data_IF_954660562341
#
_entry.id   IF_954660562341
#
_cell.length_a   1.000
_cell.length_b   1.000
_cell.length_c   1.000
_cell.angle_alpha   90.00
_cell.angle_beta   90.00
_cell.angle_gamma   90.00
#
_symmetry.space_group_name_H-M   'P 1'
#
loop_
_entity.id
_entity.type
_entity.pdbx_description
1 polymer ?
#
# COMPACT_ATOMS: atom_id res chain seq x y z
N UNK A 1 1.81 -2.38 -20.40
CA UNK A 1 1.70 -4.21 -20.53
C UNK A 1 1.62 -5.05 -19.30
N UNK A 2 2.38 -3.88 -18.18
CA UNK A 2 2.53 -4.40 -16.74
C UNK A 2 1.95 -4.42 -16.09
N UNK A 3 1.02 -3.42 -16.03
CA UNK A 3 -0.33 -2.82 -15.18
C UNK A 3 -1.78 -4.48 -15.85
N UNK A 4 -1.86 -4.58 -17.22
CA UNK A 4 -2.39 -5.98 -17.19
C UNK A 4 -2.27 -7.42 -16.62
N UNK A 5 -0.97 -7.10 -16.69
CA UNK A 5 -0.33 -8.59 -16.35
C UNK A 5 -0.60 -8.55 -14.14
N UNK A 6 -0.56 -7.46 -13.88
CA UNK A 6 -1.08 -7.89 -12.59
C UNK A 6 -2.76 -7.04 -12.28
N UNK A 7 -3.43 -6.72 -12.92
CA UNK A 7 -4.66 -7.31 -13.35
C UNK A 7 -4.96 -8.41 -13.21
N UNK A 8 -4.56 -9.53 -13.98
CA UNK A 8 -4.81 -10.89 -14.42
C UNK A 8 -3.91 -11.90 -13.64
N UNK A 9 -3.07 -11.15 -12.97
CA UNK A 9 -2.09 -12.13 -11.74
C UNK A 9 -3.76 -11.88 -10.61
N UNK A 10 -4.52 -10.77 -10.19
CA UNK A 10 -5.15 -11.08 -9.41
C UNK A 10 -6.59 -11.23 -9.43
N UNK A 11 -6.85 -11.77 -10.76
CA UNK A 11 -7.89 -12.27 -11.60
C UNK A 11 -7.67 -13.72 -10.69
N UNK A 12 -6.60 -14.03 -11.48
CA UNK A 12 -6.32 -15.45 -10.90
C UNK A 12 -6.15 -16.33 -9.33
N UNK A 13 -5.40 -14.79 -9.08
CA UNK A 13 -5.62 -15.33 -6.95
C UNK A 13 -6.96 -15.60 -6.74
N UNK A 14 -7.88 -14.57 -7.11
CA UNK A 14 -9.32 -14.91 -7.06
C UNK A 14 -9.86 -15.86 -7.14
N UNK A 15 -9.50 -16.44 -8.52
CA UNK A 15 -10.29 -17.53 -8.54
C UNK A 15 -9.56 -18.67 -7.77
N UNK A 16 -8.61 -18.80 -7.63
CA UNK A 16 -8.04 -20.10 -6.46
C UNK A 16 -8.71 -20.06 -5.70
N UNK A 17 -8.90 -18.99 -4.57
CA UNK A 17 -9.69 -18.61 -3.37
C UNK A 17 -10.96 -18.90 -3.63
N UNK A 18 -12.11 -18.74 -4.78
CA UNK A 18 -13.43 -19.00 -5.27
C UNK A 18 -13.51 -20.49 -5.14
N UNK A 19 -12.20 -21.47 -5.88
CA UNK A 19 -11.88 -22.64 -6.14
C UNK A 19 -12.11 -23.42 -4.63
N UNK A 20 -11.30 -23.04 -3.79
CA UNK A 20 -11.29 -23.44 -2.10
C UNK A 20 -10.68 -22.39 -1.53
N UNK A 21 -11.98 -22.14 -0.32
CA UNK A 21 -11.97 -21.17 0.51
C UNK A 21 -10.50 -21.27 1.83
N UNK A 22 -10.45 -22.57 1.70
CA UNK A 22 -8.76 -22.69 2.50
C UNK A 22 -7.81 -22.61 1.66
N UNK A 23 -7.98 -22.19 0.74
CA UNK A 23 -6.46 -21.75 -0.28
C UNK A 23 -6.48 -20.65 -0.21
N UNK A 24 -7.05 -19.70 0.53
CA UNK A 24 -6.58 -18.18 0.66
C UNK A 24 -5.04 -18.10 1.42
N UNK A 25 -4.02 -17.98 0.45
CA UNK A 25 -3.03 -17.41 0.98
C UNK A 25 -3.40 -16.36 0.95
N UNK A 26 -2.68 -15.14 2.35
CA UNK A 26 -2.98 -13.61 1.94
C UNK A 26 -1.61 -13.72 1.13
N UNK A 27 -0.29 -14.01 1.43
CA UNK A 27 1.02 -13.74 1.41
C UNK A 27 1.06 -13.50 -0.48
N UNK A 28 0.35 -14.64 -1.03
CA UNK A 28 0.40 -14.31 -2.25
C UNK A 28 0.28 -12.72 -2.97
N UNK A 29 -1.18 -12.52 -2.28
CA UNK A 29 -1.57 -10.83 -2.62
C UNK A 29 -0.83 -9.94 -2.10
N UNK A 30 0.12 -9.91 -1.24
CA UNK A 30 1.06 -9.21 -0.55
C UNK A 30 2.43 -9.00 -1.38
N UNK A 31 2.29 -10.09 -2.06
CA UNK A 31 3.55 -10.22 -3.02
C UNK A 31 3.03 -9.43 -4.43
N UNK A 32 1.92 -9.91 -4.40
CA UNK A 32 1.22 -8.99 -5.54
C UNK A 32 1.63 -6.99 -5.29
N UNK A 33 1.06 -7.14 -4.10
CA UNK A 33 1.16 -5.45 -3.86
C UNK A 33 2.21 -4.82 -4.10
N UNK A 34 3.28 -5.66 -3.16
CA UNK A 34 4.74 -5.39 -3.01
C UNK A 34 5.21 -4.71 -4.51
N UNK A 35 4.99 -5.74 -5.43
CA UNK A 35 5.38 -5.64 -7.16
C UNK A 35 4.81 -4.73 -7.63
N UNK A 36 3.87 -4.36 -7.57
CA UNK A 36 2.43 -2.98 -7.72
C UNK A 36 3.43 -1.69 -7.65
N UNK A 37 3.62 -1.68 -5.81
CA UNK A 37 3.90 -0.35 -5.18
C UNK A 37 5.42 -0.26 -5.48
N UNK A 38 6.47 -1.19 -5.86
CA UNK A 38 7.93 -1.34 -6.85
C UNK A 38 7.62 -0.51 -8.04
N UNK A 39 6.92 -1.08 -8.81
CA UNK A 39 6.41 -0.32 -10.17
C UNK A 39 5.90 1.25 -10.20
N UNK A 40 4.80 1.20 -9.20
CA UNK A 40 4.64 2.79 -8.77
C UNK A 40 5.40 3.49 -8.59
N UNK A 41 6.38 3.31 -7.75
CA UNK A 41 8.26 4.47 -7.17
C UNK A 41 8.68 4.29 -8.46
N UNK A 42 8.83 3.37 -9.13
CA UNK A 42 9.41 3.57 -10.20
C UNK A 42 9.21 4.54 -11.84
N UNK A 43 7.74 4.19 -11.88
CA UNK A 43 6.84 5.31 -12.20
C UNK A 43 6.36 6.43 -12.48
N UNK A 44 6.61 6.67 -10.76
CA UNK A 44 6.11 8.27 -9.96
C UNK A 44 7.62 8.54 -10.21
N UNK A 45 9.00 8.37 -10.33
CA UNK A 45 10.09 9.32 -10.66
C UNK A 45 9.79 9.67 -11.89
N UNK A 46 9.57 8.38 -12.71
CA UNK A 46 9.80 9.35 -14.47
C UNK A 46 8.83 10.12 -14.53
N UNK A 47 7.57 9.87 -14.12
CA UNK A 47 6.14 10.69 -14.55
C UNK A 47 6.20 12.57 -13.68
N UNK A 48 7.42 12.18 -12.38
CA UNK A 48 7.56 13.29 -11.89
C UNK A 48 8.80 14.37 -12.62
N UNK A 49 9.44 13.71 -13.38
CA UNK A 49 10.60 14.26 -14.31
C UNK A 49 9.98 14.57 -15.53
N UNK A 50 8.23 14.72 -16.16
CA UNK A 50 8.06 15.19 -16.78
C UNK A 50 7.59 16.16 -16.63
N UNK A 51 8.01 17.37 -17.74
CA UNK A 51 7.08 19.06 -17.58
C UNK A 51 6.11 19.01 -17.26
N UNK A 52 5.57 18.50 -17.84
CA UNK A 52 3.33 18.73 -17.46
C UNK A 52 3.19 17.90 -16.53
N UNK A 53 3.57 17.23 -15.73
CA UNK A 53 3.39 16.34 -14.67
C UNK A 53 2.50 17.39 -13.99
N UNK A 54 1.79 16.68 -13.19
CA UNK A 54 0.46 17.92 -12.36
C UNK A 54 0.08 16.40 -11.52
N UNK A 55 -0.19 16.65 -10.26
CA UNK A 55 -0.72 15.52 -9.29
C UNK A 55 -2.03 14.51 -10.07
N UNK A 56 -2.58 15.56 -11.02
CA UNK A 56 -3.65 14.21 -11.39
C UNK A 56 -3.30 13.76 -12.63
N UNK A 57 -4.08 11.74 -12.94
CA UNK A 57 -3.55 11.89 -13.95
C UNK A 57 -4.27 12.26 -15.40
N UNK A 58 -2.97 12.12 -16.15
CA UNK A 58 -3.13 13.24 -17.72
C UNK A 58 -2.88 12.36 -19.00
N UNK A 59 -3.55 12.54 -20.16
CA UNK A 59 -3.04 11.82 -21.38
C UNK A 59 -1.13 12.07 -21.80
N UNK A 60 -1.23 13.35 -21.09
CA UNK A 60 0.48 14.08 -21.47
C UNK A 60 1.19 13.41 -21.14
N UNK A 61 0.95 12.54 -19.70
CA UNK A 61 1.98 12.00 -19.04
C UNK A 61 1.52 10.60 -19.00
N UNK A 62 1.39 9.83 -19.58
CA UNK A 62 1.11 8.02 -19.59
C UNK A 62 1.09 7.37 -18.63
N UNK A 63 2.60 8.06 -17.94
CA UNK A 63 2.67 6.91 -16.68
C UNK A 63 1.83 7.56 -15.49
N UNK A 64 1.48 8.58 -15.67
CA UNK A 64 0.77 9.04 -14.43
C UNK A 64 -1.10 8.62 -14.39
N UNK A 65 -1.43 8.02 -15.53
CA UNK A 65 -1.83 7.34 -15.91
C UNK A 65 -2.21 5.97 -15.17
N UNK A 66 -0.70 5.41 -15.68
CA UNK A 66 -0.77 3.94 -15.28
C UNK A 66 -0.72 3.80 -13.72
N UNK A 67 0.07 5.01 -12.71
CA UNK A 67 -0.23 5.04 -11.48
C UNK A 67 -1.42 4.98 -10.74
N UNK A 68 -2.02 5.52 -10.86
CA UNK A 68 -3.67 5.74 -10.60
C UNK A 68 -4.49 4.32 -11.07
N UNK A 69 -3.62 4.02 -11.90
CA UNK A 69 -4.53 2.32 -12.57
C UNK A 69 -4.30 1.79 -11.63
N UNK A 70 -2.82 1.51 -11.08
CA UNK A 70 -1.71 1.01 -10.26
C UNK A 70 -2.52 0.97 -8.89
N UNK A 71 -2.20 2.21 -8.69
CA UNK A 71 -3.13 2.24 -6.85
C UNK A 71 -4.58 1.94 -6.88
N UNK A 72 -5.45 2.34 -7.41
CA UNK A 72 -6.76 1.88 -7.56
C UNK A 72 -6.36 -0.16 -7.66
N UNK A 73 -5.80 -0.49 -8.32
CA UNK A 73 -5.54 -2.03 -8.08
C UNK A 73 -5.26 -2.14 -6.44
N UNK A 74 -3.95 -1.64 -6.32
CA UNK A 74 -3.70 -1.99 -4.61
C UNK A 74 -4.97 -2.01 -3.70
N UNK A 75 -5.75 -0.74 -3.84
CA UNK A 75 -6.84 -0.29 -3.11
C UNK A 75 -7.64 -1.91 -3.07
N UNK A 76 -7.85 -2.24 -4.40
CA UNK A 76 -8.74 -3.16 -4.48
C UNK A 76 -8.21 -4.59 -4.37
N UNK A 77 -7.28 -4.97 -3.96
CA UNK A 77 -6.35 -6.16 -3.79
C UNK A 77 -6.87 -6.04 -1.99
N UNK A 78 -6.17 -5.48 -1.26
CA UNK A 78 -6.30 -4.85 0.20
C UNK A 78 -7.72 -5.17 0.45
N UNK A 79 -8.54 -4.37 -0.35
CA UNK A 79 -10.11 -4.82 0.18
C UNK A 79 -10.90 -6.13 0.09
N UNK A 80 -9.96 -7.34 -0.97
CA UNK A 80 -10.32 -7.79 -1.33
C UNK A 80 -9.59 -8.95 0.08
N UNK A 81 -8.37 -9.06 0.47
CA UNK A 81 -8.30 -9.26 1.54
C UNK A 81 -8.89 -9.23 2.43
N UNK A 82 -8.76 -8.37 3.17
CA UNK A 82 -10.23 -7.79 4.29
C UNK A 82 -11.58 -8.26 3.89
N UNK A 83 -12.06 -8.67 2.95
CA UNK A 83 -13.59 -9.11 3.01
C UNK A 83 -13.21 -10.83 3.16
N UNK A 84 -12.40 -11.00 2.83
CA UNK A 84 -11.54 -12.84 2.98
C UNK A 84 -11.07 -13.30 4.21
N UNK A 85 -10.82 -12.20 5.15
CA UNK A 85 -10.51 -12.41 6.13
C UNK A 85 -11.10 -10.70 7.01
N UNK A 86 -12.38 -11.42 7.53
CA UNK A 86 -12.82 -9.68 8.67
C UNK A 86 -11.85 -9.36 9.96
N UNK A 87 -11.60 -10.32 10.31
CA UNK A 87 -10.09 -10.00 11.70
C UNK A 87 -8.85 -9.75 11.21
N UNK A 88 -8.54 -8.52 11.28
CA UNK A 88 -7.37 -8.03 11.38
C UNK A 88 -7.04 -7.44 11.91
N UNK A 89 -6.10 -8.14 12.80
CA UNK A 89 -5.46 -7.80 14.50
C UNK A 89 -4.36 -7.15 13.98
N UNK A 90 -4.09 -6.09 12.79
CA UNK A 90 -3.51 -4.61 12.98
C UNK A 90 -4.79 -3.49 12.48
N UNK A 91 -4.93 -3.57 12.02
CA UNK A 91 -6.68 -2.65 11.68
C UNK A 91 -7.23 -2.91 13.63
N UNK A 92 -7.07 -3.65 14.29
CA UNK A 92 -7.45 -3.23 15.83
C UNK A 92 -6.49 -2.53 16.57
N UNK A 93 -5.69 -3.03 16.25
CA UNK A 93 -4.27 -1.63 16.68
C UNK A 93 -4.31 -0.63 16.26
N UNK A 94 -4.59 -0.55 14.69
CA UNK A 94 -4.78 0.96 14.21
C UNK A 94 -6.25 2.15 15.09
N UNK A 95 -7.31 0.98 15.49
CA UNK A 95 -8.22 1.42 15.51
C UNK A 95 -7.91 2.14 17.14
N UNK A 96 -7.20 1.14 18.03
CA UNK A 96 -6.65 1.21 19.21
C UNK A 96 -5.61 2.41 19.56
N UNK A 97 -5.23 2.51 18.45
CA UNK A 97 -3.75 3.72 18.77
C UNK A 97 -3.66 4.30 16.67
N UNK A 98 -4.70 5.15 17.14
CA UNK A 98 -4.89 5.58 15.48
C UNK A 98 -3.68 6.67 15.27
N UNK A 99 -3.15 7.00 16.25
CA UNK A 99 -1.86 7.83 15.78
C UNK A 99 -0.61 7.03 15.89
N UNK A 100 -0.38 5.77 15.90
CA UNK A 100 0.70 4.94 15.51
C UNK A 100 2.14 5.56 14.71
N UNK A 101 1.20 5.48 13.24
CA UNK A 101 1.63 6.48 12.31
C UNK A 101 1.69 7.95 12.36
N UNK A 102 1.12 8.26 13.01
CA UNK A 102 1.95 9.76 13.22
C UNK A 102 3.31 10.20 13.24
N UNK A 103 4.10 10.79 12.54
CA UNK A 103 5.03 11.04 12.75
C UNK A 103 5.63 11.75 13.66
N UNK A 104 4.99 11.61 14.85
CA UNK A 104 5.23 13.00 16.18
C UNK A 104 6.13 11.83 17.40
N UNK A 105 6.79 10.98 16.54
CA UNK A 105 7.90 10.40 17.78
C UNK A 105 9.28 10.73 16.93
N UNK A 106 9.29 12.60 17.24
CA UNK A 106 10.10 13.02 17.22
C UNK A 106 11.72 13.13 17.62
N UNK A 107 12.09 12.21 17.39
CA UNK A 107 13.64 11.83 18.19
C UNK A 107 14.22 12.67 19.38
N UNK A 108 13.71 14.08 18.82
CA UNK A 108 14.13 15.24 19.92
C UNK A 108 13.18 15.49 21.04
N UNK A 109 11.96 14.75 20.96
CA UNK A 109 10.97 15.38 22.23
C UNK A 109 11.77 13.71 23.50
N UNK A 110 12.81 13.31 23.57
CA UNK A 110 13.01 12.46 24.38
C UNK A 110 14.43 13.69 25.38
N UNK A 111 13.36 14.35 26.07
CA UNK A 111 14.67 15.27 26.88
C UNK A 111 15.04 14.69 27.92
N UNK A 112 16.00 13.84 28.17
CA UNK A 112 16.54 13.16 29.55
C UNK A 112 16.77 14.05 30.44
N UNK A 113 15.22 14.67 31.18
CA UNK A 113 15.13 15.50 32.56
C UNK A 113 15.25 14.80 33.42
N UNK A 114 16.88 14.19 34.01
CA UNK A 114 17.09 13.19 35.40
C UNK A 114 16.15 13.55 36.36
N UNK A 115 15.42 12.39 36.12
CA UNK A 115 14.32 12.16 37.67
C UNK A 115 15.05 11.71 38.67
N UNK A 116 16.39 11.91 38.91
CA UNK A 116 17.67 12.14 40.22
C UNK A 116 17.48 13.25 40.13
N UNK A 117 16.88 14.07 41.21
CA UNK A 117 17.35 15.22 41.82
C UNK A 117 18.73 15.67 42.21
N UNK A 118 18.93 16.95 41.72
CA UNK A 118 20.13 17.72 42.35
C UNK A 118 19.93 17.73 43.73
N UNK A 119 21.33 16.83 44.09
CA UNK A 119 21.49 17.24 45.95
C UNK A 119 23.22 17.12 45.89
#
# INVERSE_FOLDING_TARGET
MKAEYYIDSFKELKEKVKEDENNFDEREFYFLIEEIEAENHYLFEQAEKHPKYNFEPTQEVPESITLDALEKLVIKIKKFIKKSQPFDPEEELDRMFPDRHNEDFDEDSMSYDSVFGGD
#
